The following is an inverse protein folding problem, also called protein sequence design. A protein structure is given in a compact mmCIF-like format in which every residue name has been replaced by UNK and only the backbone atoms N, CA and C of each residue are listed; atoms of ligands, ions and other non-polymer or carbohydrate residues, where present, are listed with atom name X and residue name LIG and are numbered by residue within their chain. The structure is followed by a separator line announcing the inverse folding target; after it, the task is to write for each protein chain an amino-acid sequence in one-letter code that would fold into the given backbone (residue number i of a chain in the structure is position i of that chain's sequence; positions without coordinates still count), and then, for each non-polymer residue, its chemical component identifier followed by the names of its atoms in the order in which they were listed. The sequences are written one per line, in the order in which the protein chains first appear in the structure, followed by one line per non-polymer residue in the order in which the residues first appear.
data_IF_736518847892
#
_entry.id   IF_736518847892
#
_cell.length_a   1.000
_cell.length_b   1.000
_cell.length_c   1.000
_cell.angle_alpha   90.00
_cell.angle_beta   90.00
_cell.angle_gamma   90.00
#
_symmetry.space_group_name_H-M   'P 1'
#
loop_
_entity.id
_entity.type
_entity.pdbx_description
1 polymer ?
#
# COMPACT_ATOMS: atom_id res chain seq x y z
N UNK A 1 1.76 -3.20 19.49
CA UNK A 1 1.22 -3.72 19.82
C UNK A 1 1.21 -4.05 17.85
N UNK A 2 0.52 -5.15 17.11
CA UNK A 2 0.84 -5.41 15.95
C UNK A 2 -0.50 -4.91 15.67
N UNK A 3 -0.62 -4.00 14.78
CA UNK A 3 -1.36 -3.47 14.28
C UNK A 3 -2.47 -4.61 12.72
N UNK A 4 -1.68 -5.51 12.43
CA UNK A 4 -2.03 -6.53 10.79
C UNK A 4 -0.97 -7.89 11.48
N UNK A 5 -1.43 -8.79 11.89
CA UNK A 5 -0.87 -9.81 11.81
C UNK A 5 -0.62 -10.95 10.41
N UNK A 6 -0.32 -11.59 10.10
CA UNK A 6 -0.09 -12.84 9.01
C UNK A 6 0.63 -13.87 9.61
N UNK A 7 -0.08 -14.85 10.01
CA UNK A 7 0.35 -16.08 10.75
C UNK A 7 -0.09 -17.36 9.69
N UNK A 8 1.66 -17.69 9.29
CA UNK A 8 1.55 -19.01 8.71
C UNK A 8 0.32 -18.93 7.05
N UNK A 9 0.61 -17.80 6.13
CA UNK A 9 -0.60 -17.56 5.53
C UNK A 9 0.03 -18.22 4.53
N UNK A 10 -1.46 -19.19 3.58
CA UNK A 10 -0.86 -19.37 2.21
C UNK A 10 -1.84 -18.86 1.41
N UNK A 11 -1.71 -18.69 -0.03
CA UNK A 11 -2.08 -18.47 -0.91
C UNK A 11 -1.70 -19.14 -2.21
N UNK A 12 -3.07 -19.51 -2.64
CA UNK A 12 -3.37 -20.21 -4.21
C UNK A 12 -3.97 -19.15 -5.59
N UNK A 13 -3.56 -19.20 -6.59
CA UNK A 13 -4.12 -18.65 -7.54
C UNK A 13 -4.11 -19.74 -8.84
N UNK A 14 -5.65 -19.92 -9.10
CA UNK A 14 -5.69 -21.37 -9.45
C UNK A 14 -5.32 -22.33 -9.36
N UNK A 15 -4.14 -23.03 -9.91
CA UNK A 15 -3.26 -23.86 -9.32
C UNK A 15 -1.99 -24.13 -8.90
N UNK A 16 -1.41 -22.74 -9.11
CA UNK A 16 -0.16 -22.42 -8.40
C UNK A 16 -0.39 -21.61 -6.85
N UNK A 17 0.76 -22.44 -5.72
CA UNK A 17 0.58 -21.70 -5.00
C UNK A 17 1.51 -20.59 -5.32
N UNK A 18 1.41 -19.49 -4.28
CA UNK A 18 1.83 -17.63 -4.40
C UNK A 18 2.65 -17.74 -3.52
N UNK A 19 2.38 -17.50 -2.17
CA UNK A 19 2.61 -17.64 -0.98
C UNK A 19 2.46 -19.10 -0.30
N UNK A 20 3.87 -18.98 0.62
CA UNK A 20 3.79 -20.33 0.96
C UNK A 20 4.43 -20.06 2.80
N UNK A 21 3.53 -19.90 3.51
CA UNK A 21 3.71 -19.59 5.22
C UNK A 21 4.17 -18.30 5.67
N UNK A 22 3.30 -17.37 4.81
CA UNK A 22 3.78 -15.76 5.27
C UNK A 22 3.78 -15.56 6.35
N UNK A 23 4.68 -15.14 7.83
CA UNK A 23 4.23 -14.89 8.85
C UNK A 23 5.11 -13.48 9.01
N UNK A 24 4.21 -12.83 9.47
CA UNK A 24 4.58 -10.94 8.87
C UNK A 24 3.91 -10.09 10.25
N UNK A 25 4.33 -9.41 11.08
CA UNK A 25 3.66 -8.59 11.93
C UNK A 25 4.20 -7.10 11.74
N UNK A 26 2.77 -6.21 11.36
CA UNK A 26 2.93 -4.67 10.98
C UNK A 26 2.73 -3.85 12.01
N UNK A 27 3.49 -3.31 12.89
CA UNK A 27 3.10 -2.53 14.18
C UNK A 27 2.52 -1.24 13.57
N UNK A 28 1.52 -0.96 14.71
CA UNK A 28 0.91 0.48 14.31
C UNK A 28 2.23 1.67 14.68
N UNK A 29 1.81 2.43 13.61
CA UNK A 29 1.98 3.67 12.97
C UNK A 29 3.28 3.61 12.21
N UNK A 30 3.47 4.93 11.74
CA UNK A 30 4.70 4.81 10.51
C UNK A 30 4.85 3.75 9.74
N UNK A 31 5.61 3.60 8.39
CA UNK A 31 5.83 3.00 7.31
C UNK A 31 6.07 1.61 7.44
N UNK A 32 5.80 0.52 7.58
CA UNK A 32 6.01 -0.71 7.10
C UNK A 32 6.52 -0.58 5.88
N UNK A 33 7.31 -1.53 5.24
CA UNK A 33 7.72 -1.83 4.11
C UNK A 33 8.22 -3.45 3.69
N UNK A 34 7.64 -4.09 2.89
CA UNK A 34 7.70 -5.09 2.03
C UNK A 34 8.43 -4.98 0.68
N UNK A 35 9.64 -5.68 0.88
CA UNK A 35 10.64 -5.21 -0.36
C UNK A 35 10.44 -7.04 -1.06
N UNK A 36 10.80 -6.90 -2.55
CA UNK A 36 10.91 -8.12 -2.87
C UNK A 36 11.06 -7.81 -4.16
N UNK A 37 11.23 -8.52 -5.23
CA UNK A 37 11.48 -9.01 -6.76
C UNK A 37 10.29 -8.84 -7.28
N UNK A 38 10.50 -8.29 -8.30
CA UNK A 38 9.27 -9.03 -9.43
C UNK A 38 8.62 -10.09 -9.12
N UNK A 39 7.32 -10.70 -8.73
CA UNK A 39 6.93 -11.81 -9.02
C UNK A 39 7.19 -12.38 -7.65
N UNK A 40 7.93 -11.87 -6.39
CA UNK A 40 8.35 -12.69 -5.18
C UNK A 40 6.83 -12.92 -4.38
N UNK A 41 5.65 -12.19 -4.89
CA UNK A 41 4.73 -12.33 -4.06
C UNK A 41 3.75 -11.28 -3.10
N UNK A 42 4.33 -9.92 -3.56
CA UNK A 42 4.27 -8.53 -2.66
C UNK A 42 2.61 -8.55 -2.37
N UNK A 43 2.18 -8.19 -4.34
CA UNK A 43 0.86 -8.19 -4.48
C UNK A 43 0.06 -8.74 -4.21
N UNK A 44 0.49 -9.92 -3.91
CA UNK A 44 -0.68 -11.47 -3.43
C UNK A 44 -0.82 -11.22 -2.01
N UNK A 45 0.21 -10.79 -1.58
CA UNK A 45 -0.08 -10.45 0.09
C UNK A 45 -1.17 -9.83 0.43
N UNK A 46 -0.35 -8.22 -0.61
CA UNK A 46 -1.95 -7.32 0.07
C UNK A 46 -3.31 -7.75 -0.60
N UNK A 47 -3.41 -8.23 -1.55
CA UNK A 47 -4.56 -8.79 -2.17
C UNK A 47 -5.40 -9.76 -1.10
N UNK A 48 -4.07 -10.90 -0.43
CA UNK A 48 -4.58 -11.45 0.66
C UNK A 48 -5.55 -11.00 1.55
N UNK A 49 -4.62 -9.59 2.78
CA UNK A 49 -5.20 -8.90 2.96
C UNK A 49 -6.83 -8.18 2.99
N UNK A 50 -6.59 -8.16 1.82
CA UNK A 50 -7.84 -7.51 1.37
C UNK A 50 -8.97 -8.64 0.93
N UNK A 51 -9.01 -9.36 1.17
CA UNK A 51 -10.37 -10.99 1.22
C UNK A 51 -10.14 -10.95 -0.45
N UNK A 52 -9.20 -10.29 -1.07
CA UNK A 52 -9.39 -10.74 -2.78
C UNK A 52 -8.90 -11.92 -3.57
N UNK A 53 -7.75 -12.62 -2.50
CA UNK A 53 -7.33 -13.99 -2.54
C UNK A 53 -7.80 -14.41 -1.44
N UNK A 54 -8.67 -15.51 -1.33
CA UNK A 54 -8.64 -16.17 -0.14
C UNK A 54 -7.45 -16.76 0.26
N UNK A 55 -6.74 -16.66 1.50
CA UNK A 55 -5.62 -17.53 2.16
C UNK A 55 -6.33 -18.84 2.69
N UNK A 56 -5.63 -20.11 2.39
CA UNK A 56 -5.70 -21.11 3.12
C UNK A 56 -4.55 -22.23 2.67
N UNK A 57 -3.98 -22.58 4.01
CA UNK A 57 -4.06 -22.45 5.10
C UNK A 57 -3.78 -21.28 5.82
N UNK A 58 -3.46 -20.89 6.94
CA UNK A 58 -2.95 -19.85 7.97
C UNK A 58 -4.76 -18.69 7.97
N UNK A 59 -3.47 -17.36 8.68
CA UNK A 59 -4.83 -16.33 9.18
C UNK A 59 -4.34 -15.14 9.05
N UNK A 60 -5.17 -14.32 8.85
CA UNK A 60 -5.05 -12.51 8.78
C UNK A 60 -5.56 -12.30 9.69
N UNK A 61 -4.91 -11.20 10.39
CA UNK A 61 -5.57 -10.51 11.77
C UNK A 61 -5.54 -9.26 11.53
N UNK A 62 -6.74 -7.97 12.27
CA UNK A 62 -6.12 -6.91 12.18
C UNK A 62 -6.64 -6.46 13.59
N UNK A 63 -5.98 -5.76 14.50
CA UNK A 63 -6.47 -5.42 15.84
C UNK A 63 -7.11 -6.61 16.31
N UNK A 64 -6.62 -7.71 16.41
CA UNK A 64 -6.97 -9.03 16.80
C UNK A 64 -8.33 -9.88 16.10
N UNK A 65 -9.00 -9.08 15.07
CA UNK A 65 -9.95 -9.21 14.43
C UNK A 65 -9.23 -10.50 13.29
N UNK A 66 -10.04 -11.18 13.17
CA UNK A 66 -9.97 -12.13 12.07
C UNK A 66 -10.52 -11.60 10.49
N UNK A 67 -9.60 -11.39 9.71
CA UNK A 67 -10.35 -10.92 8.27
C UNK A 67 -10.38 -12.10 7.60
N UNK A 68 -9.77 -13.81 8.43
CA UNK A 68 -9.91 -14.46 7.49
C UNK A 68 -11.30 -15.02 6.67
N UNK A 69 -11.31 -14.97 5.42
CA UNK A 69 -12.68 -15.31 4.75
C UNK A 69 -13.70 -13.98 4.62
N UNK A 70 -13.55 -12.95 5.62
CA UNK A 70 -13.90 -11.93 5.15
C UNK A 70 -14.01 -11.39 3.84
N UNK A 71 -15.44 -10.86 3.50
CA UNK A 71 -15.43 -9.95 2.37
C UNK A 71 -14.43 -8.79 2.21
N UNK A 72 -14.13 -8.42 0.81
CA UNK A 72 -13.40 -7.04 0.82
C UNK A 72 -13.88 -5.60 1.80
N UNK A 73 -15.16 -5.34 1.19
CA UNK A 73 -16.11 -4.50 1.55
C UNK A 73 -16.48 -4.61 2.99
N UNK A 74 -16.43 -5.52 3.69
CA UNK A 74 -16.27 -5.33 5.44
C UNK A 74 -14.76 -5.52 5.95
N UNK A 75 -13.95 -5.53 5.28
CA UNK A 75 -12.53 -5.41 5.39
C UNK A 75 -11.98 -4.06 5.50
N UNK A 76 -12.77 -3.15 4.50
CA UNK A 76 -12.26 -1.97 4.23
C UNK A 76 -13.20 -0.97 5.12
N UNK A 77 -14.84 -1.67 5.70
CA UNK A 77 -14.77 -0.86 6.87
C UNK A 77 -14.39 -1.10 8.37
N UNK A 78 -13.59 -1.50 8.05
CA UNK A 78 -12.52 -1.63 9.53
C UNK A 78 -11.51 -0.63 9.69
N UNK A 79 -11.52 0.27 8.39
CA UNK A 79 -10.58 1.23 8.23
C UNK A 79 -9.34 1.09 7.58
N UNK A 80 -9.39 -0.30 6.81
CA UNK A 80 -8.19 -0.48 5.84
C UNK A 80 -8.31 -0.07 4.76
N UNK A 81 -7.51 0.73 4.03
CA UNK A 81 -7.94 0.98 2.28
C UNK A 81 -6.69 0.19 1.54
N UNK A 82 -6.93 0.01 0.19
CA UNK A 82 -5.96 -0.17 -0.52
C UNK A 82 -5.42 0.64 -2.19
N UNK A 83 -4.32 1.01 -2.44
CA UNK A 83 -3.72 1.46 -3.74
C UNK A 83 -2.94 0.75 -3.92
N UNK A 84 -3.58 -0.13 -5.20
CA UNK A 84 -3.44 -1.12 -6.12
C UNK A 84 -2.34 -0.48 -6.86
N UNK A 85 -1.34 -1.13 -7.76
CA UNK A 85 -0.53 -1.21 -8.80
C UNK A 85 -1.34 -0.19 -10.13
N UNK A 86 -2.34 -1.21 -10.23
CA UNK A 86 -3.02 -0.39 -11.49
C UNK A 86 -3.57 1.27 -10.68
N UNK A 87 -3.97 1.82 -9.84
CA UNK A 87 -4.21 2.76 -9.18
C UNK A 87 -5.71 2.91 -9.09
N UNK A 88 -6.65 1.75 -9.34
CA UNK A 88 -8.10 1.10 -9.40
C UNK A 88 -8.91 2.55 -9.65
N UNK A 89 -8.65 3.78 -10.50
CA UNK A 89 -9.48 5.14 -10.60
C UNK A 89 -10.30 4.57 -11.55
N UNK A 90 -11.70 5.36 -11.71
CA UNK A 90 -12.40 5.44 -12.85
C UNK A 90 -12.33 6.02 -13.57
N UNK A 91 -11.71 6.10 -15.00
CA UNK A 91 -11.25 7.07 -15.77
C UNK A 91 -12.42 7.83 -16.23
N UNK A 92 -12.86 7.03 -16.77
CA UNK A 92 -14.51 7.78 -17.40
C UNK A 92 -15.19 8.99 -16.33
N UNK A 93 -15.22 8.66 -15.10
CA UNK A 93 -15.64 9.89 -14.45
C UNK A 93 -14.56 11.02 -13.69
N UNK A 94 -14.60 12.13 -13.45
CA UNK A 94 -14.10 13.12 -12.98
C UNK A 94 -13.62 13.13 -11.69
N UNK A 95 -12.11 14.04 -11.47
CA UNK A 95 -11.75 13.64 -10.05
C UNK A 95 -12.75 13.93 -8.82
N UNK A 96 -13.67 14.76 -8.97
CA UNK A 96 -14.77 14.59 -7.88
C UNK A 96 -15.35 13.44 -7.75
N UNK A 97 -15.85 13.36 -8.73
CA UNK A 97 -16.53 11.88 -8.46
C UNK A 97 -15.85 10.25 -8.29
N UNK A 98 -14.42 10.37 -8.45
CA UNK A 98 -13.61 9.19 -7.72
C UNK A 98 -13.78 9.29 -6.33
N UNK A 99 -13.48 10.83 -6.18
CA UNK A 99 -13.34 10.74 -4.77
C UNK A 99 -14.29 10.11 -3.97
N UNK A 100 -15.89 10.90 -4.43
CA UNK A 100 -17.28 10.84 -3.55
C UNK A 100 -17.39 9.23 -3.66
N UNK A 101 -17.20 8.70 -4.83
CA UNK A 101 -16.98 6.90 -4.50
C UNK A 101 -16.33 6.56 -3.68
N UNK A 102 -15.40 6.90 -3.24
CA UNK A 102 -14.59 6.57 -2.04
C UNK A 102 -14.50 6.36 -0.85
N UNK A 103 -15.99 7.23 -0.57
CA UNK A 103 -16.83 7.51 1.06
C UNK A 103 -17.73 6.65 0.77
N UNK A 104 -18.09 6.57 2.19
CA UNK A 104 -18.83 5.90 2.60
C UNK A 104 -19.95 6.11 2.34
N UNK A 105 -20.80 7.58 2.31
CA UNK A 105 -21.63 8.72 2.57
C UNK A 105 -22.00 9.17 0.94
N UNK A 106 -21.15 9.48 0.11
CA UNK A 106 -21.51 9.68 -1.04
C UNK A 106 -21.06 10.88 -1.08
N UNK A 107 -20.30 11.30 0.12
CA UNK A 107 -19.96 12.94 0.50
C UNK A 107 -18.39 12.75 1.50
N UNK A 108 -17.76 14.16 1.51
CA UNK A 108 -16.83 14.29 2.44
C UNK A 108 -16.68 15.75 2.69
N UNK A 109 -16.18 16.00 4.24
CA UNK A 109 -16.00 17.37 4.44
C UNK A 109 -15.22 18.21 4.29
N UNK A 110 -14.87 18.91 4.19
CA UNK A 110 -14.20 20.58 3.30
C UNK A 110 -12.51 20.64 4.24
N UNK A 111 -12.38 19.69 5.40
CA UNK A 111 -11.28 19.29 5.55
C UNK A 111 -10.26 18.24 5.56
N UNK A 112 -10.64 17.32 4.94
CA UNK A 112 -10.73 16.39 4.30
C UNK A 112 -10.21 16.75 2.74
N UNK A 113 -11.57 17.24 2.07
CA UNK A 113 -10.65 17.97 0.69
C UNK A 113 -9.59 18.65 0.68
N UNK A 114 -9.70 20.06 1.94
CA UNK A 114 -8.52 20.77 2.09
C UNK A 114 -7.18 19.96 2.24
N UNK A 115 -6.84 19.13 3.41
CA UNK A 115 -5.97 18.01 3.43
C UNK A 115 -5.34 17.81 1.66
N UNK A 116 -6.21 16.93 0.65
CA UNK A 116 -6.06 16.43 -0.29
C UNK A 116 -5.19 17.47 -1.26
N UNK A 117 -5.96 18.64 -1.17
CA UNK A 117 -5.53 20.19 -2.19
C UNK A 117 -4.10 20.17 -1.62
N UNK A 118 -3.84 20.12 -0.22
CA UNK A 118 -2.25 20.59 0.34
C UNK A 118 -1.45 19.66 -0.28
N UNK A 119 -1.95 17.76 0.20
CA UNK A 119 -1.21 17.34 -0.52
C UNK A 119 -0.90 16.94 -2.19
N UNK A 120 -1.67 17.33 -2.53
CA UNK A 120 -2.11 17.39 -4.48
C UNK A 120 -2.49 18.16 -5.09
N UNK A 121 -1.99 19.71 -5.08
CA UNK A 121 -2.58 20.45 -5.48
C UNK A 121 -2.87 20.39 -7.05
N UNK A 122 -2.42 19.64 -7.92
CA UNK A 122 -2.87 19.09 -8.76
C UNK A 122 -4.15 18.57 -9.31
N UNK A 123 -4.73 17.70 -8.29
CA UNK A 123 -5.71 17.65 -8.09
C UNK A 123 -7.09 18.50 -8.00
N UNK A 124 -6.76 19.73 -7.53
CA UNK A 124 -7.97 20.85 -7.80
C UNK A 124 -7.80 21.04 -8.87
N UNK A 125 -6.81 21.39 -9.58
CA UNK A 125 -6.70 22.05 -11.14
C UNK A 125 -7.53 21.25 -12.34
N UNK A 126 -7.71 20.06 -11.30
CA UNK A 126 -7.98 18.89 -12.51
C UNK A 126 -9.40 18.62 -12.02
N UNK A 127 -10.20 19.09 -11.10
CA UNK A 127 -11.42 18.79 -9.85
C UNK A 127 -12.56 18.32 -10.60
N UNK A 128 -13.28 18.97 -11.84
CA UNK A 128 -13.81 18.58 -12.63
C UNK A 128 -13.71 17.88 -14.32
N UNK A 129 -12.92 17.56 -14.27
CA UNK A 129 -11.91 16.71 -15.65
C UNK A 129 -12.15 15.38 -15.36
N UNK A 130 -12.75 14.63 -16.62
CA UNK A 130 -12.86 13.16 -16.11
C UNK A 130 -11.23 12.75 -16.13
N UNK A 131 -10.71 11.77 -15.30
CA UNK A 131 -9.54 10.89 -14.26
C UNK A 131 -8.53 10.62 -15.51
N UNK A 132 -9.55 10.32 -16.70
CA UNK A 132 -8.52 9.64 -17.78
C UNK A 132 -7.71 11.07 -18.29
N UNK A 133 -7.86 11.75 -18.38
CA UNK A 133 -7.27 13.28 -18.87
C UNK A 133 -6.07 13.46 -18.27
N UNK A 134 -5.75 13.10 -17.01
CA UNK A 134 -4.45 12.77 -15.55
C UNK A 134 -3.48 12.44 -16.15
N UNK A 135 -2.07 13.07 -16.45
CA UNK A 135 -1.18 12.28 -16.08
C UNK A 135 -0.50 10.89 -15.45
N UNK A 136 -0.10 9.82 -15.52
CA UNK A 136 0.01 8.72 -14.81
C UNK A 136 0.73 9.13 -13.23
N UNK A 137 1.78 10.35 -13.39
CA UNK A 137 1.64 10.76 -11.58
C UNK A 137 0.27 11.14 -11.70
N UNK A 138 -0.34 11.96 -11.76
CA UNK A 138 -1.62 12.76 -11.44
C UNK A 138 -2.88 11.42 -10.98
N UNK A 139 -2.81 10.74 -11.71
CA UNK A 139 -3.77 9.64 -11.52
C UNK A 139 -3.05 8.45 -10.08
N UNK A 140 -1.71 8.20 -9.87
CA UNK A 140 -1.12 8.00 -8.31
C UNK A 140 -1.98 8.95 -7.36
N UNK A 141 -1.43 10.11 -7.84
CA UNK A 141 -2.02 11.36 -6.94
C UNK A 141 -3.33 10.67 -6.14
N UNK A 142 -4.80 10.82 -7.44
CA UNK A 142 -5.83 10.39 -7.50
C UNK A 142 -5.72 9.21 -6.46
N UNK A 143 -5.19 7.90 -6.77
CA UNK A 143 -5.23 6.77 -5.94
C UNK A 143 -5.19 6.59 -4.42
N UNK A 144 -4.04 7.36 -4.12
CA UNK A 144 -3.70 7.78 -3.17
C UNK A 144 -4.94 8.83 -2.63
N UNK A 145 -5.34 9.69 -3.36
CA UNK A 145 -6.51 10.39 -2.34
C UNK A 145 -7.39 9.93 -1.96
N UNK A 146 -8.05 9.07 -3.01
CA UNK A 146 -9.06 8.08 -2.40
C UNK A 146 -9.22 7.32 -1.54
N UNK A 147 -7.72 7.11 -0.75
CA UNK A 147 -7.43 6.16 0.45
C UNK A 147 -7.70 6.82 1.20
N UNK A 148 -7.21 8.32 1.23
CA UNK A 148 -7.18 8.42 2.58
C UNK A 148 -8.17 10.20 2.99
N UNK A 149 -9.42 10.25 1.56
CA UNK A 149 -10.65 10.86 2.22
C UNK A 149 -11.55 10.64 2.93
N UNK A 150 -11.74 9.71 3.49
CA UNK A 150 -11.96 8.88 4.85
C UNK A 150 -10.63 8.79 6.01
N UNK A 151 -11.03 8.38 6.98
CA UNK A 151 -9.73 8.09 7.80
C UNK A 151 -9.70 7.32 8.13
N UNK A 152 -8.12 6.38 8.01
CA UNK A 152 -8.06 5.08 7.86
C UNK A 152 -6.90 4.80 8.60
N UNK A 153 -7.04 3.30 8.88
CA UNK A 153 -6.14 3.16 10.45
C UNK A 153 -4.96 2.49 9.35
N UNK A 154 -5.24 1.90 8.64
CA UNK A 154 -4.12 1.27 7.90
C UNK A 154 -4.08 1.45 6.22
N UNK A 155 -3.65 1.85 5.60
CA UNK A 155 -3.25 1.83 4.17
C UNK A 155 -2.29 0.72 3.19
N UNK A 156 -2.67 -0.45 2.34
CA UNK A 156 -1.78 -0.99 2.09
C UNK A 156 -1.51 -0.12 0.61
N UNK A 157 -0.51 -0.08 0.05
CA UNK A 157 0.00 0.75 -0.99
C UNK A 157 0.85 -0.16 -1.82
N UNK A 158 0.60 -0.95 -3.30
CA UNK A 158 1.39 -1.70 -3.81
C UNK A 158 1.96 -0.86 -5.33
N UNK A 159 3.45 -0.76 -5.17
CA UNK A 159 3.98 -0.28 -6.40
C UNK A 159 3.79 1.38 -6.35
N UNK A 160 4.00 1.89 -5.58
CA UNK A 160 3.48 3.48 -5.60
C UNK A 160 4.26 4.76 -6.74
N UNK A 161 5.51 3.72 -7.01
CA UNK A 161 6.48 4.41 -7.97
C UNK A 161 6.70 4.37 -9.10
N UNK A 162 5.75 3.00 -9.22
CA UNK A 162 6.35 2.07 -10.53
C UNK A 162 5.37 3.14 -12.15
N UNK A 163 7.00 3.52 -12.92
CA UNK A 163 6.79 4.31 -14.11
C UNK A 163 6.43 6.24 -13.87
N UNK A 164 6.71 6.61 -12.72
CA UNK A 164 6.70 7.67 -12.43
C UNK A 164 8.33 8.39 -12.19
N UNK A 165 8.01 9.59 -12.85
CA UNK A 165 9.05 11.02 -12.81
C UNK A 165 9.67 11.25 -11.69
N UNK A 166 10.67 11.44 -11.07
CA UNK A 166 11.23 11.08 -9.93
C UNK A 166 10.93 12.63 -9.35
N UNK A 167 10.18 13.48 -10.20
CA UNK A 167 9.57 14.57 -9.08
C UNK A 167 8.54 14.52 -8.91
N UNK A 168 7.55 13.52 -9.52
CA UNK A 168 6.77 13.16 -8.83
C UNK A 168 6.68 11.57 -7.64
N UNK A 169 7.60 11.18 -7.61
CA UNK A 169 8.31 10.07 -6.40
C UNK A 169 8.34 11.07 -5.35
N UNK A 170 9.29 12.45 -5.58
CA UNK A 170 9.35 13.12 -4.45
C UNK A 170 8.32 13.79 -3.53
N UNK A 171 7.34 14.06 -4.52
CA UNK A 171 5.61 14.40 -3.98
C UNK A 171 5.19 13.81 -3.56
N UNK A 172 5.34 11.99 -3.43
CA UNK A 172 4.51 11.15 -3.48
C UNK A 172 5.75 10.64 -1.80
N UNK A 173 6.82 11.18 -2.03
CA UNK A 173 7.36 10.78 -0.62
C UNK A 173 7.05 11.49 0.75
N UNK A 174 6.83 12.82 0.70
CA UNK A 174 6.35 13.67 0.97
C UNK A 174 5.26 13.82 1.38
N UNK A 175 4.03 13.48 0.40
CA UNK A 175 2.74 13.19 1.11
C UNK A 175 2.94 12.16 2.00
N UNK A 176 3.50 10.64 1.72
CA UNK A 176 3.24 9.29 2.85
C UNK A 176 3.92 9.80 3.84
N UNK A 177 5.07 10.64 4.11
CA UNK A 177 5.34 11.24 5.32
C UNK A 177 4.21 11.69 6.39
N UNK A 178 3.89 12.81 5.58
CA UNK A 178 2.40 13.42 5.88
C UNK A 178 1.75 12.28 6.39
N UNK A 179 0.86 11.38 5.71
CA UNK A 179 0.29 10.71 6.18
C UNK A 179 0.36 9.61 7.19
N UNK A 180 1.29 9.05 7.03
CA UNK A 180 2.11 8.29 8.18
C UNK A 180 2.26 9.03 9.46
N UNK A 181 2.01 10.03 9.76
CA UNK A 181 1.79 10.38 11.17
C UNK A 181 0.42 10.27 12.40
N UNK A 182 -0.55 9.68 11.15
CA UNK A 182 -1.96 9.59 11.60
C UNK A 182 -2.36 8.37 11.41
N UNK A 183 -1.72 7.79 10.13
CA UNK A 183 -2.26 6.22 9.64
C UNK A 183 -0.62 5.25 9.36
N UNK A 184 -1.13 3.99 9.63
CA UNK A 184 0.05 3.37 9.45
C UNK A 184 -0.49 2.65 7.99
N UNK A 185 1.16 3.31 7.34
CA UNK A 185 0.93 2.40 5.98
C UNK A 185 1.99 1.29 5.61
N UNK A 186 1.33 -0.42 5.38
CA UNK A 186 2.33 -0.93 4.35
C UNK A 186 2.40 -0.66 3.09
N UNK A 187 3.43 -0.92 3.03
CA UNK A 187 3.85 0.15 1.19
C UNK A 187 4.82 -1.50 0.94
N UNK A 188 4.11 -1.98 -0.22
CA UNK A 188 4.77 -3.01 -1.07
C UNK A 188 5.72 -2.23 -2.24
N UNK A 189 7.17 -2.02 -2.73
CA UNK A 189 7.84 -1.68 -3.22
C UNK A 189 9.42 -2.78 -3.59
N UNK A 190 9.52 -2.14 -4.58
CA UNK A 190 10.91 -2.74 -5.54
C UNK A 190 11.93 -1.39 -5.25
N UNK A 191 11.58 -0.32 -5.26
CA UNK A 191 12.59 0.96 -5.18
C UNK A 191 13.03 0.98 -4.08
N UNK A 192 14.24 0.39 -3.85
CA UNK A 192 15.03 0.40 -2.58
C UNK A 192 15.16 1.93 -2.07
N UNK A 193 15.31 2.82 -3.06
CA UNK A 193 15.63 4.34 -2.63
C UNK A 193 14.56 4.70 -2.06
N UNK A 194 13.44 4.74 -2.61
CA UNK A 194 12.06 5.33 -2.04
C UNK A 194 11.85 4.49 -0.91
N UNK A 195 11.63 3.35 -0.51
CA UNK A 195 11.70 2.36 0.57
C UNK A 195 12.31 3.30 2.00
N UNK A 196 13.29 3.10 1.60
CA UNK A 196 14.31 3.83 2.70
C UNK A 196 14.25 4.82 3.05
N UNK A 197 13.49 5.57 2.15
CA UNK A 197 13.39 7.17 2.35
C UNK A 197 12.27 7.29 3.43
N UNK A 198 11.31 6.40 3.66
CA UNK A 198 9.87 6.27 4.46
C UNK A 198 10.14 5.24 5.12
N UNK A 199 10.58 4.25 5.00
CA UNK A 199 10.38 3.06 6.18
C UNK A 199 11.30 2.84 7.09
N UNK A 200 10.22 2.78 8.20
CA UNK A 200 10.52 2.77 9.81
C UNK A 200 11.05 0.90 9.96
N UNK A 201 10.58 -0.03 9.51
CA UNK A 201 10.39 -1.79 9.65
C UNK A 201 10.21 -2.09 8.56
N UNK A 202 10.93 -2.99 8.09
CA UNK A 202 10.48 -4.26 7.01
C UNK A 202 10.83 -5.22 6.82
N UNK A 203 10.33 -6.15 5.52
CA UNK A 203 10.42 -7.36 5.93
C UNK A 203 11.07 -7.42 4.12
N UNK A 204 11.79 -8.61 3.82
CA UNK A 204 11.73 -9.02 2.30
C UNK A 204 11.01 -10.31 1.92
N UNK A 205 10.26 -9.91 0.98
CA UNK A 205 9.70 -11.43 0.35
C UNK A 205 10.41 -11.84 -0.83
N UNK A 206 10.68 -13.06 -0.67
CA UNK A 206 11.46 -13.96 -1.85
C UNK A 206 10.33 -15.27 -2.08
N UNK A 207 10.39 -15.29 -2.88
CA UNK A 207 9.56 -16.58 -3.58
C UNK A 207 8.48 -16.79 -2.68
N UNK A 208 7.54 -16.01 -2.38
CA UNK A 208 6.31 -16.12 -1.53
C UNK A 208 6.79 -16.42 0.23
N UNK A 209 7.89 -16.22 0.72
CA UNK A 209 8.09 -16.84 1.74
C UNK A 209 8.80 -15.22 2.42
N UNK A 210 8.59 -14.94 3.55
CA UNK A 210 9.57 -14.02 4.52
C UNK A 210 10.94 -14.75 4.73
N UNK A 211 11.65 -14.06 3.86
CA UNK A 211 13.06 -14.45 4.16
C UNK A 211 13.85 -13.52 4.98
N UNK A 212 13.56 -12.22 5.09
CA UNK A 212 13.56 -11.65 6.86
C UNK A 212 13.08 -10.50 6.81
N UNK A 213 13.16 -9.89 8.26
CA UNK A 213 12.83 -9.00 8.97
C UNK A 213 13.50 -8.07 9.99
N UNK A 214 12.94 -6.64 10.25
CA UNK A 214 14.01 -6.12 10.66
C UNK A 214 14.23 -4.18 10.52
N UNK A 215 14.93 -3.46 11.14
CA UNK A 215 14.47 -2.41 11.23
C UNK A 215 14.88 -1.94 9.55
N UNK A 216 14.48 -0.80 8.95
CA UNK A 216 14.79 0.08 7.87
C UNK A 216 16.59 0.47 7.75
N UNK A 217 16.91 0.88 9.03
CA UNK A 217 17.84 1.74 8.69
C UNK A 217 19.00 0.36 9.20
N UNK A 218 18.85 -0.89 9.63
CA UNK A 218 19.83 -1.67 10.15
C UNK A 218 19.94 -2.37 8.68
N UNK A 219 19.27 -2.51 7.93
CA UNK A 219 18.98 -3.18 6.32
C UNK A 219 20.28 -2.50 5.27
N UNK A 220 19.49 -1.16 5.57
CA UNK A 220 20.37 0.15 4.50
C UNK A 220 21.81 -0.24 5.06
N UNK A 221 22.06 -0.32 5.95
CA UNK A 221 23.50 -0.23 6.46
C UNK A 221 23.99 -1.35 6.03
N UNK A 222 23.24 -2.88 5.53
CA UNK A 222 24.40 -3.95 5.30
C UNK A 222 24.11 -4.50 4.16
N UNK A 223 25.30 -3.80 3.39
CA UNK A 223 25.40 -4.23 2.08
C UNK A 223 25.16 -5.27 1.39
N UNK A 224 25.74 -6.27 2.15
CA UNK A 224 26.08 -8.13 2.01
C UNK A 224 24.58 -8.07 2.02
N UNK A 225 23.73 -7.96 2.86
CA UNK A 225 22.30 -8.27 2.79
C UNK A 225 21.40 -7.88 1.70
N UNK A 226 21.18 -6.45 1.28
CA UNK A 226 20.90 -6.21 0.19
C UNK A 226 21.45 -6.99 -1.16
N UNK A 227 22.40 -7.16 -1.19
CA UNK A 227 23.19 -7.74 -2.52
C UNK A 227 22.23 -9.07 -2.19
N UNK A 228 22.49 -9.67 -1.18
CA UNK A 228 22.13 -11.20 -1.36
C UNK A 228 20.43 -11.20 -1.92
N UNK A 229 19.85 -10.68 -0.79
CA UNK A 229 17.92 -10.61 -1.08
C UNK A 229 17.45 -9.24 -2.34
N UNK A 230 18.14 -8.50 -2.59
CA UNK A 230 17.27 -7.74 -3.56
C UNK A 230 18.01 -7.64 -4.84
N UNK A 231 19.21 -8.66 -5.16
CA UNK A 231 20.37 -8.53 -6.07
C UNK A 231 20.42 -7.29 -6.40
N UNK A 232 20.92 -5.92 -5.76
CA UNK A 232 21.31 -4.24 -5.95
C UNK A 232 22.99 -5.21 -5.54
N UNK A 233 23.18 -4.15 -7.27
CA UNK A 233 24.96 -4.09 -7.32
C UNK A 233 25.48 -3.30 -5.96
N UNK A 234 26.56 -4.06 -5.72
CA UNK A 234 26.90 -3.67 -4.32
C UNK A 234 28.23 -2.10 -4.91
#
# INVERSE_FOLDING_TARGET
MSLLTLNAMQTRIGQYAVLHDVTLEVPEGGVFVLLGRNGAGKTTTLRSVMGLWKPSPGSVSFRGTDLTGMHTADIARLGIAFVPEDMGIFGGLTVEENLVLATANGSFDTDSLARIWRLFPALEQFWTKAAWSLSGGQKQMLSVARAIIEPRELILIDEPTKGLAPSIIDAMAEAFREISVHTTLLLVEQNFEFARALGHQMAVIEDGRIAHTGSMADFAANKDLQASLLSLSA
#
